data_IF_389651785275
#
_entry.id   IF_389651785275
#
_cell.length_a   1.000
_cell.length_b   1.000
_cell.length_c   1.000
_cell.angle_alpha   90.00
_cell.angle_beta   90.00
_cell.angle_gamma   90.00
#
_symmetry.space_group_name_H-M   'P 1'
#
loop_
_entity.id
_entity.type
_entity.pdbx_description
1 polymer ?
#
# COMPACT_ATOMS: atom_id res chain seq x y z
N UNK A 1 60.80 -59.24 -11.12
CA UNK A 1 60.75 -57.71 -11.83
C UNK A 1 60.03 -56.81 -11.13
N UNK A 2 60.88 -55.81 -10.75
CA UNK A 2 60.90 -54.17 -10.65
C UNK A 2 59.48 -53.27 -10.27
N UNK A 3 59.81 -53.09 -8.66
CA UNK A 3 59.19 -51.64 -7.89
C UNK A 3 58.92 -50.34 -9.63
N UNK A 4 57.94 -49.36 -8.65
CA UNK A 4 57.28 -48.46 -7.49
C UNK A 4 56.29 -48.06 -7.60
N UNK A 5 55.45 -47.73 -6.52
CA UNK A 5 55.34 -46.87 -5.91
C UNK A 5 54.37 -45.28 -6.11
N UNK A 6 53.85 -44.70 -5.27
CA UNK A 6 53.33 -43.18 -5.71
C UNK A 6 52.21 -42.96 -6.44
N UNK A 7 51.36 -41.77 -6.15
CA UNK A 7 50.61 -40.82 -4.75
C UNK A 7 48.96 -40.19 -5.62
N UNK A 8 48.13 -40.08 -4.86
CA UNK A 8 48.17 -38.38 -4.45
C UNK A 8 46.98 -38.36 -5.42
N UNK A 9 45.50 -37.38 -5.02
CA UNK A 9 45.02 -36.36 -5.61
C UNK A 9 43.67 -36.81 -6.53
N UNK A 10 42.55 -36.33 -5.36
CA UNK A 10 41.71 -35.19 -5.18
C UNK A 10 40.88 -34.60 -6.55
N UNK A 11 39.92 -35.04 -6.55
CA UNK A 11 38.95 -34.01 -7.14
C UNK A 11 37.39 -34.47 -6.69
N UNK A 12 36.98 -33.27 -5.48
CA UNK A 12 36.24 -32.14 -6.10
C UNK A 12 35.30 -32.32 -7.20
N UNK A 13 33.67 -32.74 -7.26
CA UNK A 13 32.92 -31.92 -7.80
C UNK A 13 31.76 -32.00 -6.62
N UNK A 14 31.17 -31.17 -5.94
CA UNK A 14 29.75 -30.13 -6.26
C UNK A 14 28.53 -30.78 -6.60
N UNK A 15 28.06 -31.21 -5.28
CA UNK A 15 26.74 -31.99 -4.78
C UNK A 15 26.39 -30.50 -4.55
N UNK A 16 26.09 -29.18 -4.69
CA UNK A 16 25.35 -27.89 -4.37
C UNK A 16 24.55 -28.30 -3.48
N UNK A 17 24.11 -28.01 -2.50
CA UNK A 17 22.87 -28.14 -1.51
C UNK A 17 22.06 -27.30 -2.15
N UNK A 18 21.11 -27.47 -2.63
CA UNK A 18 19.99 -26.81 -3.17
C UNK A 18 19.00 -26.37 -1.65
N UNK A 19 19.70 -25.51 -0.58
CA UNK A 19 18.85 -24.47 0.44
C UNK A 19 17.39 -23.78 -0.47
N UNK A 20 16.30 -24.63 -0.87
CA UNK A 20 15.04 -23.64 -1.07
C UNK A 20 14.84 -23.32 0.05
N UNK A 21 15.19 -22.04 0.08
CA UNK A 21 14.90 -20.96 1.28
C UNK A 21 13.37 -20.85 0.11
N UNK A 22 12.40 -21.86 0.39
CA UNK A 22 10.97 -21.14 0.12
C UNK A 22 10.45 -19.99 0.98
N UNK A 23 10.53 -18.86 0.41
CA UNK A 23 10.11 -17.68 0.86
C UNK A 23 8.53 -18.10 0.87
N UNK A 24 7.88 -18.47 1.43
CA UNK A 24 6.94 -18.68 2.08
C UNK A 24 6.45 -17.11 2.26
N UNK A 25 6.10 -16.53 1.17
CA UNK A 25 5.47 -15.14 1.73
C UNK A 25 4.40 -15.62 2.65
N UNK A 26 4.13 -15.36 3.91
CA UNK A 26 3.45 -15.47 4.37
C UNK A 26 2.51 -14.23 3.95
N UNK A 27 1.73 -15.03 3.54
CA UNK A 27 0.28 -14.10 3.35
C UNK A 27 -0.34 -13.48 4.53
N UNK A 28 0.06 -12.71 5.08
CA UNK A 28 -0.23 -11.98 6.46
C UNK A 28 -1.76 -11.65 5.55
N UNK A 29 -2.65 -12.42 5.73
CA UNK A 29 -4.05 -11.71 5.71
C UNK A 29 -4.18 -11.16 7.19
N UNK A 30 -3.72 -9.63 7.42
CA UNK A 30 -3.96 -8.92 7.98
C UNK A 30 -5.79 -8.12 7.31
N UNK A 31 -6.59 -9.04 8.71
CA UNK A 31 -8.01 -8.81 8.19
C UNK A 31 -8.18 -6.92 8.50
N UNK A 32 -7.88 -6.20 7.22
CA UNK A 32 -7.90 -4.85 7.15
C UNK A 32 -6.82 -4.31 6.48
N UNK A 33 -6.30 -5.59 5.25
CA UNK A 33 -5.62 -4.73 4.06
C UNK A 33 -6.39 -4.95 2.85
N UNK A 34 -7.06 -4.57 2.35
CA UNK A 34 -7.78 -4.52 0.97
C UNK A 34 -7.28 -4.77 -0.07
N UNK A 35 -6.80 -5.15 -0.74
CA UNK A 35 -5.75 -5.72 -2.23
C UNK A 35 -7.07 -5.75 -3.13
N UNK A 36 -7.72 -5.04 -3.74
CA UNK A 36 -8.32 -5.17 -4.94
C UNK A 36 -7.75 -6.03 -6.34
N UNK A 37 -8.24 -7.26 -6.70
CA UNK A 37 -7.07 -8.36 -7.83
C UNK A 37 -7.15 -7.42 -8.89
N UNK A 38 -7.25 -6.52 -8.99
CA UNK A 38 -7.43 -5.78 -10.36
C UNK A 38 -5.81 -4.73 -10.97
N UNK A 39 -5.37 -4.34 -10.21
CA UNK A 39 -4.08 -4.12 -10.11
C UNK A 39 -4.06 -2.84 -10.98
N UNK A 40 -4.78 -1.89 -11.10
CA UNK A 40 -5.06 -0.87 -11.70
C UNK A 40 -3.76 -0.04 -10.77
N UNK A 41 -4.16 0.14 -9.57
CA UNK A 41 -3.20 0.70 -8.65
C UNK A 41 -2.02 -0.23 -8.22
N UNK A 42 -0.81 0.08 -8.40
CA UNK A 42 0.30 -1.09 -8.66
C UNK A 42 1.28 -0.76 -7.14
N UNK A 43 1.27 0.67 -6.53
CA UNK A 43 1.81 0.91 -5.25
C UNK A 43 0.72 1.44 -4.72
N UNK A 44 1.02 1.66 -3.30
CA UNK A 44 0.39 2.60 -2.46
C UNK A 44 1.50 2.43 -1.32
N UNK A 45 2.08 3.45 -0.75
CA UNK A 45 3.22 3.39 0.29
C UNK A 45 3.45 5.08 0.85
N UNK A 46 3.54 5.12 2.16
CA UNK A 46 4.64 6.59 2.66
C UNK A 46 5.50 6.76 1.87
N UNK A 47 6.30 7.98 2.26
CA UNK A 47 7.56 8.16 1.77
C UNK A 47 8.52 7.26 2.37
N UNK A 48 8.89 6.78 3.53
CA UNK A 48 9.50 6.09 4.35
C UNK A 48 9.38 4.45 4.10
N UNK A 49 7.97 4.49 3.15
CA UNK A 49 7.74 2.97 3.03
C UNK A 49 6.38 2.67 3.70
N UNK A 50 6.24 1.31 3.96
CA UNK A 50 4.82 0.95 4.65
C UNK A 50 5.21 0.51 6.68
N UNK A 51 4.56 1.28 6.96
CA UNK A 51 5.09 0.76 8.45
C UNK A 51 5.70 1.20 8.88
N UNK A 52 6.27 2.49 8.32
CA UNK A 52 7.35 3.29 9.00
C UNK A 52 6.44 4.52 9.78
N UNK A 53 7.59 4.62 10.88
CA UNK A 53 7.03 5.74 12.42
C UNK A 53 7.58 6.59 11.83
N UNK A 54 6.55 7.92 12.28
CA UNK A 54 6.56 9.34 12.21
C UNK A 54 5.92 9.81 13.36
N UNK A 55 7.13 10.75 13.67
CA UNK A 55 6.36 11.83 14.78
C UNK A 55 5.65 12.38 14.70
N UNK A 56 4.81 12.78 15.44
CA UNK A 56 3.93 14.20 15.69
C UNK A 56 4.63 15.24 15.22
N UNK A 57 3.80 15.66 14.04
CA UNK A 57 4.43 17.08 13.46
C UNK A 57 5.55 16.99 12.42
N UNK A 58 5.57 15.80 11.97
CA UNK A 58 6.39 15.46 10.81
C UNK A 58 5.44 15.38 9.30
N UNK A 59 5.94 15.71 7.98
CA UNK A 59 5.18 15.65 7.03
C UNK A 59 5.26 14.08 6.49
N UNK A 60 4.33 13.62 5.95
CA UNK A 60 3.74 12.35 5.56
C UNK A 60 4.12 12.71 3.81
N UNK A 61 4.73 12.15 2.87
CA UNK A 61 3.97 11.86 1.54
C UNK A 61 3.87 10.84 1.33
N UNK A 62 2.99 10.43 0.13
CA UNK A 62 2.10 9.30 0.10
C UNK A 62 2.68 8.98 -1.88
N UNK A 63 3.20 8.02 -1.85
CA UNK A 63 3.66 7.49 -3.45
C UNK A 63 2.22 6.74 -3.87
N UNK A 64 1.43 6.85 -4.69
CA UNK A 64 0.65 5.90 -5.37
C UNK A 64 0.76 5.95 -7.23
N UNK A 65 1.24 4.56 -7.47
CA UNK A 65 1.66 3.99 -9.00
C UNK A 65 0.17 3.52 -9.28
N UNK A 66 -0.05 4.34 -10.84
CA UNK A 66 -1.23 3.31 -10.97
C UNK A 66 -1.08 3.12 -12.70
N UNK A 67 -2.06 2.47 -13.33
CA UNK A 67 -1.45 1.60 -14.60
C UNK A 67 -2.34 2.36 -15.39
N UNK A 68 -3.47 3.27 -15.46
CA UNK A 68 -4.00 3.67 -16.29
C UNK A 68 -4.78 5.47 -15.56
N UNK A 69 -5.04 6.07 -16.51
CA UNK A 69 -5.28 7.04 -16.00
C UNK A 69 -7.03 6.84 -15.52
N UNK A 70 -7.16 8.24 -14.35
CA UNK A 70 -8.51 7.91 -14.01
C UNK A 70 -8.24 9.20 -12.55
N UNK A 71 -9.33 8.74 -11.55
CA UNK A 71 -9.64 10.04 -10.42
C UNK A 71 -9.31 8.91 -9.05
N UNK A 72 -8.25 9.34 -8.41
CA UNK A 72 -8.00 9.01 -6.89
C UNK A 72 -8.70 9.70 -5.86
N UNK A 73 -8.98 9.20 -5.21
CA UNK A 73 -9.38 9.25 -3.74
C UNK A 73 -8.30 8.84 -2.47
N UNK A 74 -8.36 9.70 -2.00
CA UNK A 74 -6.75 9.02 -0.80
C UNK A 74 -7.94 9.87 0.71
N UNK A 75 -7.80 8.42 1.59
CA UNK A 75 -8.46 8.24 2.91
C UNK A 75 -7.55 8.14 3.81
N UNK A 76 -7.49 8.62 5.23
CA UNK A 76 -6.51 8.30 6.24
C UNK A 76 -7.70 7.78 7.38
N UNK A 77 -7.53 6.94 8.01
CA UNK A 77 -8.45 6.34 9.03
C UNK A 77 -7.43 7.03 10.18
N UNK A 78 -7.55 7.50 10.83
CA UNK A 78 -6.78 8.45 12.06
C UNK A 78 -7.11 6.94 13.19
N UNK A 79 -5.69 7.15 13.75
CA UNK A 79 -5.90 6.11 15.54
C UNK A 79 -7.16 6.86 16.60
N UNK A 80 -7.80 7.66 16.08
CA UNK A 80 -8.56 8.33 17.04
C UNK A 80 -9.93 7.43 16.61
N UNK A 81 -9.97 6.73 15.07
CA UNK A 81 -11.12 6.20 14.73
C UNK A 81 -12.17 7.15 13.75
N UNK A 82 -11.31 7.93 13.62
CA UNK A 82 -11.58 9.34 12.37
C UNK A 82 -11.44 9.65 11.09
N UNK A 83 -12.18 9.09 9.93
CA UNK A 83 -12.11 9.21 8.78
C UNK A 83 -11.59 10.45 8.20
N UNK A 84 -10.08 11.19 7.49
CA UNK A 84 -9.52 12.15 6.77
C UNK A 84 -9.34 11.83 5.56
N UNK A 85 -10.42 12.89 4.59
CA UNK A 85 -10.03 12.94 3.52
C UNK A 85 -8.88 13.29 2.69
N UNK A 86 -8.00 13.03 2.42
CA UNK A 86 -6.59 14.13 2.19
C UNK A 86 -6.59 14.41 0.63
N UNK A 87 -7.03 13.40 -0.70
CA UNK A 87 -7.06 13.99 -1.50
C UNK A 87 -8.34 13.34 -2.47
N UNK A 88 -9.26 13.94 -3.29
CA UNK A 88 -10.91 13.66 -3.13
C UNK A 88 -11.13 14.60 -5.27
N UNK A 89 -11.17 12.91 -5.75
CA UNK A 89 -11.50 12.65 -7.06
C UNK A 89 -10.33 13.26 -7.92
N UNK A 90 -8.58 13.35 -6.95
CA UNK A 90 -7.43 13.53 -7.95
C UNK A 90 -7.77 13.16 -9.86
N UNK A 91 -7.49 13.67 -10.65
CA UNK A 91 -6.93 13.02 -11.72
C UNK A 91 -5.85 12.65 -12.01
N UNK A 92 -5.39 11.35 -12.19
CA UNK A 92 -3.99 11.03 -12.53
C UNK A 92 -4.41 10.36 -14.08
N UNK A 93 -2.78 10.86 -14.12
CA UNK A 93 -2.18 9.79 -15.57
C UNK A 93 -1.43 8.98 -14.89
N UNK A 94 -1.35 7.49 -16.08
CA UNK A 94 -0.54 6.77 -16.04
C UNK A 94 0.84 6.65 -15.18
N UNK A 95 0.96 6.14 -14.16
CA UNK A 95 2.57 6.37 -13.49
C UNK A 95 2.49 6.37 -12.29
N UNK A 96 3.92 6.99 -11.64
CA UNK A 96 3.99 7.08 -9.96
C UNK A 96 3.33 8.74 -9.94
N UNK A 97 2.95 9.50 -9.14
CA UNK A 97 2.35 10.17 -8.25
C UNK A 97 2.46 10.24 -6.23
N UNK A 98 3.00 11.98 -6.49
CA UNK A 98 3.38 12.33 -4.95
C UNK A 98 1.48 12.55 -4.44
N UNK A 99 1.75 12.98 -3.50
CA UNK A 99 0.55 13.39 -2.69
C UNK A 99 1.36 13.94 -1.17
N UNK A 100 0.55 15.14 -0.70
CA UNK A 100 0.17 16.06 -1.17
C UNK A 100 0.83 16.54 -2.77
N UNK A 101 -0.10 17.10 -3.67
CA UNK A 101 0.81 17.80 -4.92
C UNK A 101 1.14 19.32 -4.62
N UNK A 102 2.00 19.50 -5.21
CA UNK A 102 2.57 21.17 -5.27
C UNK A 102 0.99 21.96 -5.29
N UNK A 103 0.32 21.74 -6.50
CA UNK A 103 -0.92 22.46 -6.33
C UNK A 103 -2.44 22.55 -5.48
N UNK A 104 -1.93 21.35 -4.78
CA UNK A 104 -2.97 20.99 -3.21
C UNK A 104 -2.98 21.89 -2.59
N UNK A 105 -1.82 22.79 -2.53
CA UNK A 105 -1.52 23.60 -1.20
C UNK A 105 -2.11 23.56 0.37
N UNK A 106 -1.81 22.18 0.52
CA UNK A 106 -1.66 21.71 1.72
C UNK A 106 -0.47 20.53 2.04
N UNK A 107 0.07 20.25 3.47
CA UNK A 107 0.92 19.67 3.89
C UNK A 107 -0.02 18.47 4.44
N UNK A 108 0.51 17.07 4.64
CA UNK A 108 0.40 15.98 5.33
C UNK A 108 0.77 16.55 6.55
N UNK A 109 0.69 16.07 7.96
CA UNK A 109 1.40 16.07 9.05
C UNK A 109 0.98 15.53 10.03
N UNK A 110 1.75 14.42 10.76
CA UNK A 110 0.97 13.83 11.70
C UNK A 110 0.16 14.32 12.62
N UNK A 111 -0.24 13.82 12.99
CA UNK A 111 -1.37 14.61 14.37
C UNK A 111 -1.11 13.18 15.04
N UNK A 112 -1.43 13.52 16.78
CA UNK A 112 -2.15 12.55 18.06
C UNK A 112 -3.55 12.46 17.64
N UNK A 113 -4.30 11.33 17.65
CA UNK A 113 -3.20 10.07 18.71
C UNK A 113 -2.37 9.20 18.32
N UNK A 114 -1.27 8.90 19.10
CA UNK A 114 -0.52 7.61 18.83
C UNK A 114 -1.01 6.54 18.02
N UNK A 115 -0.66 5.54 17.27
CA UNK A 115 -0.94 4.27 16.87
C UNK A 115 -1.15 3.98 15.72
N UNK A 116 -1.64 3.13 14.74
CA UNK A 116 -1.85 2.62 13.49
C UNK A 116 -2.71 3.99 12.46
N UNK A 117 -2.18 3.92 11.71
CA UNK A 117 -2.98 5.43 10.68
C UNK A 117 -2.99 4.25 9.51
N UNK A 118 -4.39 3.95 8.92
CA UNK A 118 -4.63 3.10 7.69
C UNK A 118 -4.96 4.46 6.82
N UNK A 119 -3.75 3.95 5.69
CA UNK A 119 -4.42 4.76 4.35
C UNK A 119 -5.01 4.12 3.43
N UNK A 120 -6.05 4.70 2.61
CA UNK A 120 -6.98 4.18 1.49
C UNK A 120 -6.47 4.87 0.26
N UNK A 121 -6.16 4.34 -1.01
CA UNK A 121 -6.32 4.56 -2.02
C UNK A 121 -7.27 3.75 -2.82
N UNK A 122 -8.40 4.71 -3.66
CA UNK A 122 -9.84 4.36 -4.32
C UNK A 122 -9.31 4.87 -5.82
N UNK A 123 -8.94 4.32 -6.41
CA UNK A 123 -8.74 4.46 -7.96
C UNK A 123 -10.39 4.44 -8.94
N UNK A 124 -10.29 5.25 -9.31
CA UNK A 124 -11.93 4.72 -10.44
C UNK A 124 -11.47 5.37 -11.99
N UNK A 125 -11.55 4.65 -13.40
CA UNK A 125 -11.16 5.45 -14.51
C UNK A 125 -12.41 6.49 -14.85
N UNK A 126 -13.97 6.10 -14.24
CA UNK A 126 -14.09 6.86 -14.05
C UNK A 126 -14.74 8.07 -13.44
N UNK A 127 -14.86 9.56 -13.78
CA UNK A 127 -15.56 10.20 -12.43
C UNK A 127 -16.28 10.11 -11.68
N UNK A 128 -15.87 9.42 -10.57
CA UNK A 128 -16.94 9.68 -8.91
C UNK A 128 -18.52 10.59 -9.22
N UNK A 129 -19.37 9.46 -9.66
CA UNK A 129 -20.68 10.82 -9.09
C UNK A 129 -21.22 10.92 -8.03
N UNK A 130 -20.69 10.23 -6.89
CA UNK A 130 -21.09 10.27 -5.53
C UNK A 130 -19.78 11.07 -5.10
N UNK A 131 -20.30 11.98 -4.22
CA UNK A 131 -19.26 12.85 -3.57
C UNK A 131 -19.34 11.66 -2.19
N UNK A 132 -18.07 11.45 -2.00
CA UNK A 132 -17.99 10.99 -0.95
C UNK A 132 -18.14 11.79 0.62
N UNK A 133 -18.77 11.88 1.01
CA UNK A 133 -18.98 12.82 2.30
C UNK A 133 -18.90 11.97 3.73
N UNK A 134 -17.69 11.98 4.33
CA UNK A 134 -17.35 11.46 6.07
C UNK A 134 -17.82 13.21 6.76
N UNK A 135 -18.51 12.61 7.59
CA UNK A 135 -18.88 13.10 9.25
C UNK A 135 -18.73 12.49 10.17
N UNK A 136 -18.17 12.75 11.08
CA UNK A 136 -18.01 11.70 12.50
C UNK A 136 -16.91 10.73 12.57
N UNK A 137 -16.91 10.47 13.42
CA UNK A 137 -16.14 8.74 14.06
C UNK A 137 -16.77 7.84 12.28
N UNK A 138 -15.70 6.78 12.50
CA UNK A 138 -16.16 6.16 11.61
C UNK A 138 -15.59 4.84 12.22
N UNK A 139 -16.53 4.01 12.77
CA UNK A 139 -16.18 2.90 13.01
C UNK A 139 -15.41 1.74 12.10
N UNK A 140 -14.40 1.51 12.39
CA UNK A 140 -14.11 0.13 11.21
C UNK A 140 -14.81 -0.66 10.60
N UNK A 141 -15.68 -0.45 11.09
CA UNK A 141 -17.22 -1.51 10.29
C UNK A 141 -17.06 -0.57 9.18
N UNK A 142 -17.35 0.96 8.97
CA UNK A 142 -17.73 1.66 8.38
C UNK A 142 -17.08 1.96 7.59
N UNK A 143 -15.50 2.00 8.40
CA UNK A 143 -14.03 1.82 6.66
C UNK A 143 -13.90 0.87 6.30
N UNK A 144 -14.09 -0.03 6.68
CA UNK A 144 -14.16 -1.36 5.55
C UNK A 144 -15.44 -1.60 4.63
N UNK A 145 -16.78 -0.60 4.83
CA UNK A 145 -17.98 -0.17 3.75
C UNK A 145 -17.09 0.40 2.79
N UNK A 146 -16.42 1.84 3.22
CA UNK A 146 -15.82 2.64 2.29
C UNK A 146 -14.85 2.13 1.50
N UNK A 147 -14.91 1.16 0.67
CA UNK A 147 -14.34 1.06 -0.60
C UNK A 147 -15.27 0.14 -1.47
N UNK A 148 -17.35 -0.46 -1.07
CA UNK A 148 -17.66 -1.12 -1.69
C UNK A 148 -19.00 -1.18 -2.01
N UNK A 149 -19.10 0.52 -1.21
CA UNK A 149 -20.80 1.33 -1.33
C UNK A 149 -21.39 0.66 -2.86
N UNK A 150 -22.39 -0.31 -2.77
CA UNK A 150 -22.22 -0.72 -4.28
C UNK A 150 -21.73 -0.39 -5.36
N UNK A 151 -20.85 -1.11 -5.29
CA UNK A 151 -19.76 -1.52 -6.75
C UNK A 151 -20.80 -2.48 -7.29
N UNK A 152 -21.05 -1.76 -8.22
CA UNK A 152 -21.87 -3.08 -9.18
C UNK A 152 -21.05 -3.60 -10.13
N UNK A 153 -21.29 -5.00 -10.88
CA UNK A 153 -20.37 -5.59 -11.96
C UNK A 153 -19.56 -4.83 -12.83
N UNK A 154 -20.09 -3.80 -13.15
CA UNK A 154 -19.51 -3.00 -14.01
C UNK A 154 -18.81 -2.03 -13.55
N UNK A 155 -19.16 -1.47 -12.37
CA UNK A 155 -18.35 -0.20 -11.25
C UNK A 155 -17.15 -1.47 -10.97
N UNK A 156 -17.22 -2.44 -10.77
CA UNK A 156 -16.27 -3.40 -10.61
C UNK A 156 -15.62 -3.38 -11.45
N UNK A 157 -15.09 -3.09 -12.99
CA UNK A 157 -14.48 -2.93 -13.94
C UNK A 157 -13.40 -1.82 -13.88
N UNK A 158 -13.93 -0.79 -13.59
CA UNK A 158 -13.18 0.28 -13.50
C UNK A 158 -12.83 0.69 -12.12
N UNK A 159 -12.64 0.71 -11.04
CA UNK A 159 -12.79 0.57 -9.29
C UNK A 159 -11.63 -0.34 -9.10
N UNK A 160 -11.00 0.44 -8.67
CA UNK A 160 -9.85 -0.45 -7.37
C UNK A 160 -9.08 0.14 -6.35
N UNK A 161 -9.05 -0.80 -5.16
CA UNK A 161 -9.19 -0.15 -3.47
C UNK A 161 -7.53 -0.87 -3.39
N UNK A 162 -6.42 0.14 -2.46
CA UNK A 162 -5.49 -0.43 -1.81
C UNK A 162 -5.34 -0.33 -0.59
N UNK A 163 -4.90 -0.70 0.54
CA UNK A 163 -4.86 0.28 1.71
C UNK A 163 -2.88 0.17 2.15
N UNK A 164 -2.70 0.61 2.83
CA UNK A 164 -1.26 0.92 3.12
C UNK A 164 -1.44 1.31 5.01
N UNK A 165 -0.17 1.52 5.50
CA UNK A 165 -0.19 1.77 7.04
C UNK A 165 1.04 2.59 7.12
N UNK A 166 1.04 3.54 8.52
CA UNK A 166 2.26 3.88 9.20
C UNK A 166 1.90 4.09 10.60
N UNK A 167 2.88 4.24 11.79
CA UNK A 167 2.68 4.50 12.53
C UNK A 167 2.89 5.97 13.01
N UNK A 168 2.13 6.31 14.08
CA UNK A 168 2.12 7.68 14.85
C UNK A 168 3.06 7.52 16.26
N UNK A 169 4.06 8.13 16.15
CA UNK A 169 4.79 8.09 17.35
C UNK A 169 5.18 9.30 18.05
N UNK A 170 6.19 9.32 19.26
CA UNK A 170 6.15 10.80 19.97
C UNK A 170 7.82 10.84 19.13
#
# INVERSE_FOLDING_TARGET
MAKPLLVSALALLLGSGLTSCTLTVADRTNHGLVTSGRNLITNLAPDRGEGASYRVGEEVRLRVEVREPGYLTLLAYQPSGTVEVMARGAYVEAGLHEFPRMDDGVVYNVAEPFGIQKIRAIFSRVQPSTTLVFSGPVGEESWNELGYGDISPRASRDVDVQETYLYIVR
#
